data_IF_563516425628
#
_entry.id   IF_563516425628
#
_cell.length_a   1.000
_cell.length_b   1.000
_cell.length_c   1.000
_cell.angle_alpha   90.00
_cell.angle_beta   90.00
_cell.angle_gamma   90.00
#
_symmetry.space_group_name_H-M   'P 1'
#
loop_
_entity.id
_entity.type
_entity.pdbx_description
1 polymer ?
#
# COMPACT_ATOMS: atom_id res chain seq x y z
N UNK A 1 11.70 22.84 -22.76
CA UNK A 1 10.58 24.23 -22.70
C UNK A 1 9.13 23.55 -22.04
N UNK A 2 9.08 24.15 -20.79
CA UNK A 2 7.75 23.85 -20.29
C UNK A 2 6.58 24.16 -21.00
N UNK A 3 5.55 22.92 -21.40
CA UNK A 3 4.41 23.12 -22.03
C UNK A 3 3.45 24.06 -21.27
N UNK A 4 2.62 24.76 -21.72
CA UNK A 4 2.03 26.15 -21.43
C UNK A 4 0.72 25.27 -20.89
N UNK A 5 0.10 25.97 -20.42
CA UNK A 5 -1.34 25.35 -19.47
C UNK A 5 -2.30 25.25 -20.74
N UNK A 6 -2.35 26.26 -21.66
CA UNK A 6 -3.45 26.07 -22.95
C UNK A 6 -2.65 25.09 -23.75
N UNK A 7 -1.85 24.72 -24.32
CA UNK A 7 -1.28 23.73 -24.78
C UNK A 7 -1.23 22.38 -24.18
N UNK A 8 -1.35 22.25 -22.59
CA UNK A 8 -2.06 21.15 -21.65
C UNK A 8 -2.91 20.80 -22.37
N UNK A 9 -3.96 22.16 -21.73
CA UNK A 9 -5.50 21.71 -21.75
C UNK A 9 -5.89 21.13 -23.26
N UNK A 10 -5.63 21.94 -24.72
CA UNK A 10 -5.95 21.77 -25.61
C UNK A 10 -5.42 20.02 -26.05
N UNK A 11 -4.54 19.54 -25.64
CA UNK A 11 -3.90 18.03 -25.59
C UNK A 11 -5.00 17.18 -24.99
N UNK A 12 -5.33 17.65 -23.72
CA UNK A 12 -6.14 16.74 -23.03
C UNK A 12 -7.91 16.63 -23.41
N UNK A 13 -8.04 17.98 -24.00
CA UNK A 13 -9.76 18.01 -24.18
C UNK A 13 -10.24 17.07 -24.88
N UNK A 14 -9.71 16.37 -26.20
CA UNK A 14 -10.33 15.52 -26.80
C UNK A 14 -10.55 13.87 -25.64
N UNK A 15 -9.49 13.55 -24.46
CA UNK A 15 -9.47 12.99 -23.77
C UNK A 15 -10.74 13.08 -22.85
N UNK A 16 -10.83 13.82 -22.30
CA UNK A 16 -11.47 14.74 -21.31
C UNK A 16 -12.94 14.34 -21.59
N UNK A 17 -13.15 14.86 -23.10
CA UNK A 17 -14.51 14.36 -23.44
C UNK A 17 -15.39 13.04 -23.70
N UNK A 18 -13.78 12.20 -23.64
CA UNK A 18 -14.07 10.62 -23.79
C UNK A 18 -14.43 10.14 -21.97
N UNK A 19 -13.75 10.97 -21.38
CA UNK A 19 -13.93 10.28 -19.86
C UNK A 19 -14.28 10.92 -18.91
N UNK A 20 -15.48 11.87 -19.27
CA UNK A 20 -15.79 12.93 -18.33
C UNK A 20 -16.77 12.48 -17.52
N UNK A 21 -17.55 11.56 -18.36
CA UNK A 21 -18.77 10.08 -17.49
C UNK A 21 -18.43 9.47 -16.74
N UNK A 22 -16.85 8.98 -16.88
CA UNK A 22 -16.49 7.76 -15.61
C UNK A 22 -16.39 8.49 -14.32
N UNK A 23 -15.90 7.20 -13.24
CA UNK A 23 -16.47 7.60 -12.28
C UNK A 23 -14.94 8.59 -11.86
N UNK A 24 -14.02 8.53 -12.15
CA UNK A 24 -12.42 9.42 -11.86
C UNK A 24 -13.48 11.13 -12.47
N UNK A 25 -13.48 11.22 -13.68
CA UNK A 25 -14.16 12.34 -13.85
C UNK A 25 -14.90 13.05 -13.35
N UNK A 26 -16.23 12.41 -12.85
CA UNK A 26 -17.13 12.47 -12.00
C UNK A 26 -16.97 13.60 -10.61
N UNK A 27 -15.90 12.67 -10.30
CA UNK A 27 -14.89 13.04 -9.09
C UNK A 27 -14.29 14.25 -9.45
N UNK A 28 -13.89 14.70 -9.88
CA UNK A 28 -13.53 15.97 -10.25
C UNK A 28 -14.18 17.31 -10.62
N UNK A 29 -15.10 17.08 -11.40
CA UNK A 29 -16.31 18.00 -11.81
C UNK A 29 -17.48 17.95 -10.32
N UNK A 30 -17.58 17.12 -9.26
CA UNK A 30 -17.69 17.30 -7.74
C UNK A 30 -16.77 18.23 -7.21
N UNK A 31 -15.85 18.25 -7.33
CA UNK A 31 -14.35 19.08 -6.48
C UNK A 31 -14.69 20.64 -7.13
N UNK A 32 -14.47 20.33 -8.70
CA UNK A 32 -14.37 21.56 -9.44
C UNK A 32 -15.76 22.68 -9.00
N UNK A 33 -17.00 22.26 -8.88
CA UNK A 33 -18.19 22.18 -8.50
C UNK A 33 -18.23 22.87 -7.43
N UNK A 34 -18.14 22.03 -6.18
CA UNK A 34 -18.59 22.34 -4.85
C UNK A 34 -16.75 22.99 -4.27
N UNK A 35 -15.69 22.90 -4.74
CA UNK A 35 -14.09 23.94 -3.81
C UNK A 35 -14.50 25.40 -4.86
N UNK A 36 -14.50 24.97 -5.57
CA UNK A 36 -14.36 26.20 -7.02
C UNK A 36 -15.47 26.59 -7.49
N UNK A 37 -16.49 26.63 -7.26
CA UNK A 37 -17.41 27.11 -7.90
C UNK A 37 -17.73 27.17 -9.57
N UNK A 38 -17.10 25.79 -9.98
CA UNK A 38 -17.17 25.62 -11.40
C UNK A 38 -17.87 24.31 -11.52
N UNK A 39 -18.75 24.84 -12.58
CA UNK A 39 -19.82 23.61 -12.95
C UNK A 39 -19.61 22.71 -13.88
N UNK A 40 -18.74 22.83 -14.59
CA UNK A 40 -18.33 22.12 -15.66
C UNK A 40 -16.56 22.60 -15.99
N UNK A 41 -15.93 21.32 -16.43
CA UNK A 41 -14.24 21.73 -17.20
C UNK A 41 -14.24 21.56 -18.79
N UNK A 42 -14.24 22.91 -19.07
CA UNK A 42 -14.13 22.43 -20.88
C UNK A 42 -13.13 23.76 -21.32
N UNK A 43 -13.34 24.03 -21.84
CA UNK A 43 -12.20 24.92 -23.28
C UNK A 43 -12.31 26.30 -22.86
N UNK A 44 -14.03 26.65 -22.10
CA UNK A 44 -14.01 28.43 -21.38
C UNK A 44 -14.05 28.20 -19.72
N UNK A 45 -13.72 26.83 -19.44
CA UNK A 45 -14.07 27.06 -17.76
C UNK A 45 -12.22 26.72 -17.26
N UNK A 46 -11.57 25.95 -18.10
CA UNK A 46 -10.19 25.38 -17.37
C UNK A 46 -9.16 26.64 -16.67
N UNK A 47 -9.05 27.62 -17.73
CA UNK A 47 -8.17 28.47 -17.25
C UNK A 47 -8.53 29.01 -15.97
N UNK A 48 -9.81 29.34 -15.41
CA UNK A 48 -10.22 30.06 -14.39
C UNK A 48 -10.22 28.95 -12.95
N UNK A 49 -10.89 27.85 -13.50
CA UNK A 49 -10.56 26.78 -12.55
C UNK A 49 -9.05 26.48 -12.03
N UNK A 50 -7.64 26.35 -13.11
CA UNK A 50 -6.24 26.46 -12.53
C UNK A 50 -5.90 27.48 -11.77
N UNK A 51 -6.52 28.67 -11.97
CA UNK A 51 -6.39 30.04 -11.33
C UNK A 51 -6.90 29.96 -9.76
N UNK A 52 -8.25 29.15 -9.22
CA UNK A 52 -8.35 28.99 -8.19
C UNK A 52 -7.93 27.68 -7.50
N UNK A 53 -7.44 27.19 -8.45
CA UNK A 53 -7.07 26.20 -8.02
C UNK A 53 -5.39 26.66 -7.56
N UNK A 54 -4.57 27.42 -8.16
CA UNK A 54 -3.07 27.59 -7.72
C UNK A 54 -3.22 28.73 -6.74
N UNK A 55 -4.53 29.50 -6.32
CA UNK A 55 -4.72 30.35 -5.19
C UNK A 55 -5.64 29.89 -4.29
N UNK A 56 -5.41 28.50 -4.12
CA UNK A 56 -6.57 27.86 -3.06
C UNK A 56 -4.97 27.00 -2.25
N UNK A 57 -3.53 27.50 -2.43
CA UNK A 57 -2.56 26.67 -2.03
C UNK A 57 -2.47 27.80 -0.73
N UNK A 58 -2.75 28.11 0.36
CA UNK A 58 -2.64 28.48 1.71
C UNK A 58 -2.89 27.75 2.66
N UNK A 59 -2.39 28.35 4.05
CA UNK A 59 -2.33 27.22 5.52
C UNK A 59 -3.86 27.04 5.66
N UNK A 60 -4.39 25.75 6.20
CA UNK A 60 -5.66 25.60 6.94
C UNK A 60 -6.71 25.14 5.88
N UNK A 61 -6.21 25.25 4.14
CA UNK A 61 -6.91 24.38 3.06
C UNK A 61 -6.88 23.06 3.02
N UNK A 62 -6.06 21.98 3.50
CA UNK A 62 -6.90 20.56 4.22
C UNK A 62 -7.73 20.64 4.67
N UNK A 63 -7.76 21.57 5.58
CA UNK A 63 -8.39 21.45 7.16
C UNK A 63 -10.06 21.58 6.23
N UNK A 64 -10.15 22.85 5.50
CA UNK A 64 -11.34 23.56 4.89
C UNK A 64 -12.31 22.70 3.82
N UNK A 65 -11.59 21.68 3.25
CA UNK A 65 -11.66 20.92 2.50
C UNK A 65 -11.91 19.60 3.28
N UNK A 66 -11.28 19.00 4.09
CA UNK A 66 -11.33 17.42 4.24
C UNK A 66 -12.17 18.08 5.78
N UNK A 67 -12.28 18.65 6.44
CA UNK A 67 -13.01 18.88 7.68
C UNK A 67 -14.63 19.59 7.71
N UNK A 68 -14.03 20.79 7.00
CA UNK A 68 -15.55 21.55 6.86
C UNK A 68 -16.55 21.15 5.56
N UNK A 69 -15.71 21.35 4.62
CA UNK A 69 -16.30 20.93 3.44
C UNK A 69 -16.79 19.69 2.60
N UNK A 70 -16.27 18.57 3.29
CA UNK A 70 -16.44 17.32 3.14
C UNK A 70 -16.92 16.42 4.09
N UNK A 71 -16.57 17.02 5.51
CA UNK A 71 -17.45 16.36 6.85
C UNK A 71 -17.00 15.30 7.19
N UNK A 72 -15.75 14.66 6.79
CA UNK A 72 -14.54 13.55 7.06
C UNK A 72 -14.33 13.97 8.37
N UNK A 73 -15.08 12.55 9.78
CA UNK A 73 -14.80 12.10 10.35
C UNK A 73 -12.87 11.74 11.07
N UNK A 74 -12.85 10.81 9.91
CA UNK A 74 -11.68 9.88 9.74
C UNK A 74 -11.33 9.71 8.59
N UNK A 75 -9.83 10.11 7.94
CA UNK A 75 -9.31 9.22 6.72
C UNK A 75 -8.74 8.24 7.32
N UNK A 76 -8.53 6.78 6.64
CA UNK A 76 -7.38 5.92 7.11
C UNK A 76 -6.26 5.74 6.07
N UNK A 77 -5.35 6.10 6.06
CA UNK A 77 -4.07 6.15 4.99
C UNK A 77 -3.36 4.76 5.40
N UNK A 78 -3.07 4.00 4.06
CA UNK A 78 -2.41 2.96 3.19
C UNK A 78 -0.59 3.72 3.94
N UNK A 79 -0.78 3.74 5.17
CA UNK A 79 0.91 4.05 5.39
C UNK A 79 2.42 3.21 5.37
N UNK A 80 2.40 3.41 4.01
CA UNK A 80 4.00 2.51 3.52
C UNK A 80 4.96 2.77 4.32
N UNK A 81 5.36 1.92 5.37
CA UNK A 81 6.62 2.50 5.87
C UNK A 81 7.83 2.29 5.12
N UNK A 82 8.50 2.87 4.27
CA UNK A 82 9.76 2.82 4.05
C UNK A 82 10.80 3.52 5.10
N UNK A 83 11.15 2.49 5.91
CA UNK A 83 12.16 2.17 6.75
C UNK A 83 13.18 2.19 6.01
N UNK A 84 13.59 2.59 4.48
CA UNK A 84 13.94 3.30 3.82
C UNK A 84 13.17 3.89 2.69
N UNK A 85 13.38 5.64 2.67
CA UNK A 85 13.11 6.00 1.46
C UNK A 85 13.75 5.57 0.39
N UNK A 86 14.16 4.30 0.03
CA UNK A 86 14.69 4.02 -0.77
C UNK A 86 14.27 1.96 -1.18
N UNK A 87 12.95 1.94 -1.56
CA UNK A 87 12.93 0.28 -2.47
C UNK A 87 12.47 1.02 -3.56
N UNK A 88 13.21 0.48 -4.78
CA UNK A 88 12.58 0.31 -6.18
C UNK A 88 11.14 0.27 -6.15
N UNK A 89 10.36 0.71 -6.80
CA UNK A 89 8.65 0.06 -6.96
C UNK A 89 8.54 -1.26 -7.78
N UNK A 90 7.91 -1.87 -6.94
CA UNK A 90 7.40 -3.36 -7.49
C UNK A 90 7.28 -3.17 -9.22
N UNK A 91 7.81 -3.94 -9.72
CA UNK A 91 7.69 -4.50 -11.63
C UNK A 91 7.02 -3.51 -12.44
N UNK A 92 5.78 -3.11 -12.12
CA UNK A 92 4.22 -2.41 -12.77
C UNK A 92 5.12 -0.96 -13.05
N UNK A 93 5.88 -0.42 -12.09
CA UNK A 93 6.08 1.13 -12.39
C UNK A 93 8.03 1.62 -12.43
N UNK A 94 8.18 1.07 -14.53
CA UNK A 94 9.37 1.77 -14.55
C UNK A 94 9.25 3.01 -15.02
N UNK A 95 7.91 3.32 -15.10
CA UNK A 95 7.58 4.95 -15.50
C UNK A 95 7.73 6.04 -14.52
N UNK A 96 7.72 5.79 -13.20
CA UNK A 96 7.72 6.50 -11.95
C UNK A 96 9.58 6.99 -11.50
N UNK A 97 10.52 6.24 -12.37
CA UNK A 97 12.23 6.46 -12.25
C UNK A 97 12.34 7.45 -12.69
N UNK A 98 11.40 8.41 -13.58
CA UNK A 98 11.60 9.80 -13.93
C UNK A 98 11.51 10.47 -12.72
N UNK A 99 10.45 10.51 -12.24
CA UNK A 99 10.24 11.34 -10.80
C UNK A 99 11.37 11.50 -10.09
N UNK A 100 11.28 13.10 -9.85
CA UNK A 100 12.88 13.51 -8.84
C UNK A 100 12.25 12.74 -7.68
N UNK A 101 13.19 12.03 -7.20
CA UNK A 101 13.40 11.17 -5.78
C UNK A 101 12.85 12.48 -4.92
N UNK A 102 11.41 12.53 -4.19
CA UNK A 102 11.57 14.25 -3.07
C UNK A 102 12.08 13.65 -1.88
N UNK A 103 13.55 14.00 -1.73
CA UNK A 103 14.28 13.92 -0.08
C UNK A 103 13.40 15.03 0.58
N UNK A 104 12.31 14.47 0.52
CA UNK A 104 11.71 15.42 1.90
C UNK A 104 11.23 14.51 2.61
N UNK A 105 11.48 14.84 4.49
CA UNK A 105 11.22 14.72 5.50
C UNK A 105 9.62 14.97 5.72
N UNK A 106 8.26 13.74 5.47
CA UNK A 106 7.38 13.94 5.74
C UNK A 106 6.91 14.78 7.17
N UNK A 107 6.08 15.56 7.22
CA UNK A 107 5.68 15.76 8.47
C UNK A 107 5.04 14.96 9.72
N UNK A 108 5.11 14.63 11.02
CA UNK A 108 4.58 13.98 11.82
C UNK A 108 3.12 13.96 11.10
N UNK A 109 2.48 12.81 11.22
CA UNK A 109 1.04 12.39 10.62
C UNK A 109 -0.18 13.04 11.79
N UNK A 110 -0.48 14.29 11.56
CA UNK A 110 -1.16 14.49 11.97
C UNK A 110 -3.03 13.73 12.56
N UNK A 111 -2.97 13.11 13.66
CA UNK A 111 -4.18 12.15 14.12
C UNK A 111 -5.44 12.71 13.69
N UNK A 112 -5.87 14.15 13.75
CA UNK A 112 -6.96 14.48 13.61
C UNK A 112 -7.13 14.42 11.86
N UNK A 113 -6.16 14.31 11.19
CA UNK A 113 -6.77 14.31 9.56
C UNK A 113 -6.64 12.63 9.42
N UNK A 114 -5.24 11.91 9.62
CA UNK A 114 -5.39 10.40 9.46
C UNK A 114 -4.95 9.32 10.51
N UNK A 115 -5.37 8.24 10.21
CA UNK A 115 -5.23 7.26 11.32
C UNK A 115 -4.16 6.09 10.30
N UNK A 116 -3.28 5.36 10.66
CA UNK A 116 -2.13 4.64 10.11
C UNK A 116 -2.69 3.29 10.17
N UNK A 117 -3.24 2.26 8.31
CA UNK A 117 -2.62 0.90 8.22
C UNK A 117 -1.69 0.65 7.77
N UNK A 118 -0.74 -0.34 8.20
CA UNK A 118 0.31 -0.28 7.83
C UNK A 118 -0.03 -2.40 6.93
N UNK A 119 1.59 -2.18 6.49
CA UNK A 119 1.49 -3.73 5.66
C UNK A 119 3.04 -4.09 6.54
N UNK A 120 2.77 -5.46 6.70
CA UNK A 120 3.79 -6.27 6.98
C UNK A 120 4.08 -7.43 6.13
N UNK A 121 3.69 -7.26 4.76
CA UNK A 121 4.30 -7.81 3.36
C UNK A 121 5.48 -8.59 2.79
N UNK A 122 5.98 -7.26 3.44
CA UNK A 122 7.77 -7.52 3.17
C UNK A 122 7.88 -8.66 4.34
N UNK A 123 7.27 -8.92 5.35
CA UNK A 123 7.98 -10.22 6.11
C UNK A 123 7.63 -11.67 5.31
N UNK A 124 6.33 -11.78 4.46
CA UNK A 124 5.75 -12.60 3.55
C UNK A 124 6.40 -13.18 2.12
N UNK A 125 7.00 -12.08 1.73
CA UNK A 125 7.22 -11.98 0.29
C UNK A 125 9.20 -12.22 0.37
N UNK A 126 9.30 -12.69 1.86
CA UNK A 126 11.14 -13.03 1.92
C UNK A 126 11.51 -14.20 0.84
N UNK A 127 12.49 -14.31 -0.46
CA UNK A 127 12.70 -14.99 -0.41
C UNK A 127 14.22 -14.89 -0.95
N UNK A 128 14.76 -13.86 -0.61
CA UNK A 128 16.56 -13.69 -1.21
C UNK A 128 17.24 -12.98 -0.11
N UNK A 129 18.71 -13.36 -0.04
CA UNK A 129 19.53 -12.71 1.15
C UNK A 129 19.64 -11.29 1.13
N UNK A 130 19.60 -10.20 0.19
CA UNK A 130 18.92 -9.08 -0.14
C UNK A 130 17.87 -8.58 0.63
N UNK A 131 16.84 -8.68 0.70
CA UNK A 131 15.93 -8.75 1.02
C UNK A 131 15.57 -9.24 2.62
N UNK A 132 16.34 -10.03 3.23
CA UNK A 132 16.63 -10.29 4.63
C UNK A 132 17.69 -9.31 5.03
N UNK A 133 19.38 -9.25 4.38
CA UNK A 133 19.96 -7.52 4.87
C UNK A 133 19.21 -6.50 4.60
N UNK A 134 18.22 -5.92 4.14
CA UNK A 134 17.27 -4.83 3.81
C UNK A 134 16.70 -4.54 5.13
N UNK A 135 15.99 -5.60 5.47
CA UNK A 135 15.13 -5.82 6.83
C UNK A 135 16.40 -6.04 8.43
N UNK A 136 17.68 -6.38 8.35
CA UNK A 136 18.29 -6.36 8.86
C UNK A 136 18.85 -4.62 9.42
N UNK A 137 18.71 -4.23 8.63
CA UNK A 137 19.21 -2.83 8.69
C UNK A 137 18.04 -1.86 8.93
N UNK A 138 16.42 -2.12 8.63
CA UNK A 138 15.32 -1.29 8.93
C UNK A 138 15.19 -1.60 10.33
N UNK A 139 15.40 -2.57 10.65
CA UNK A 139 14.74 -2.89 12.03
C UNK A 139 16.19 -3.34 13.09
N UNK A 140 17.26 -2.58 12.41
CA UNK A 140 18.40 -3.57 13.92
C UNK A 140 18.63 -4.27 14.44
N UNK A 141 18.28 -5.99 13.82
CA UNK A 141 18.29 -6.92 14.40
C UNK A 141 19.19 -7.79 12.80
N UNK A 142 19.77 -8.38 13.69
CA UNK A 142 20.53 -10.05 12.79
C UNK A 142 19.79 -11.06 12.37
N UNK A 143 19.63 -11.18 11.42
CA UNK A 143 18.22 -12.70 11.10
C UNK A 143 19.35 -13.50 9.93
N UNK A 144 19.52 -14.84 10.92
CA UNK A 144 20.58 -16.03 10.86
C UNK A 144 19.14 -17.17 10.77
N UNK A 145 18.06 -16.60 11.14
CA UNK A 145 17.64 -18.27 11.40
C UNK A 145 16.16 -17.52 11.67
N UNK A 146 14.99 -18.89 11.23
CA UNK A 146 13.46 -18.03 11.15
C UNK A 146 12.97 -17.44 12.58
N UNK A 147 13.69 -17.94 13.44
CA UNK A 147 13.53 -17.18 14.97
C UNK A 147 14.05 -15.95 15.10
N UNK A 148 15.02 -15.82 14.62
CA UNK A 148 16.06 -14.05 14.24
C UNK A 148 14.84 -13.72 13.20
N UNK A 149 14.02 -14.08 12.16
CA UNK A 149 12.92 -13.23 11.38
C UNK A 149 11.52 -13.60 11.95
N UNK A 150 11.02 -14.02 12.95
CA UNK A 150 10.17 -13.60 13.57
C UNK A 150 10.15 -12.76 15.01
N UNK A 151 11.23 -12.79 15.59
CA UNK A 151 11.88 -11.73 16.57
C UNK A 151 11.65 -10.13 15.96
N UNK A 152 11.86 -10.37 14.35
CA UNK A 152 12.29 -8.87 13.62
C UNK A 152 10.84 -8.64 13.20
N UNK A 153 9.71 -10.00 12.97
CA UNK A 153 8.60 -9.31 12.66
C UNK A 153 7.67 -9.21 13.97
N UNK A 154 8.11 -9.55 15.44
CA UNK A 154 7.74 -8.84 16.69
C UNK A 154 8.40 -7.60 17.17
N UNK A 155 9.07 -7.05 16.39
CA UNK A 155 9.82 -6.03 16.59
C UNK A 155 9.42 -5.01 15.38
N UNK A 156 9.02 -5.25 14.64
CA UNK A 156 7.97 -4.48 13.36
C UNK A 156 6.57 -4.08 14.28
N UNK A 157 5.99 -5.39 14.49
CA UNK A 157 4.51 -4.84 15.52
C UNK A 157 4.55 -3.96 16.73
N UNK A 158 5.87 -4.39 17.47
CA UNK A 158 5.87 -3.10 18.57
C UNK A 158 6.34 -1.75 18.20
N UNK A 159 6.84 -1.91 16.84
CA UNK A 159 7.20 -0.36 16.61
C UNK A 159 6.06 0.14 16.04
N UNK A 160 4.79 -0.20 15.29
CA UNK A 160 3.53 0.07 14.68
C UNK A 160 2.80 0.70 16.27
N UNK A 161 2.92 -0.87 16.99
CA UNK A 161 1.95 -0.15 17.83
C UNK A 161 2.27 1.22 18.62
N UNK A 162 3.44 1.48 18.81
CA UNK A 162 4.11 2.94 18.92
C UNK A 162 3.53 4.22 18.76
N UNK A 163 3.81 3.96 16.92
CA UNK A 163 3.20 4.41 16.13
C UNK A 163 1.65 5.04 15.88
N UNK A 164 0.63 4.73 16.78
CA UNK A 164 -0.33 3.86 16.65
C UNK A 164 -1.26 3.67 15.81
N UNK A 165 -0.69 2.58 14.86
CA UNK A 165 -1.47 2.22 14.03
C UNK A 165 -3.19 1.20 14.55
N UNK A 166 -3.90 1.73 13.60
CA UNK A 166 -5.27 1.30 13.87
C UNK A 166 -5.84 -0.06 13.12
N UNK A 167 -5.06 -0.85 12.16
CA UNK A 167 -4.92 -1.72 11.43
C UNK A 167 -3.81 -2.13 10.74
N UNK A 168 -3.92 -3.61 10.25
CA UNK A 168 -3.19 -4.35 9.50
C UNK A 168 -3.55 -4.40 8.02
N UNK A 169 -2.99 -3.99 6.62
CA UNK A 169 -3.20 -4.33 5.55
C UNK A 169 -2.34 -5.31 4.49
N UNK A 170 -3.05 -5.96 3.44
CA UNK A 170 -1.98 -6.49 2.95
C UNK A 170 -2.82 -6.43 1.38
N UNK A 171 -1.42 -6.44 0.44
CA UNK A 171 -1.97 -6.54 -1.32
C UNK A 171 -1.18 -7.40 -1.66
N UNK A 172 -0.89 -8.33 -1.34
CA UNK A 172 -0.59 -9.57 -1.41
C UNK A 172 -0.88 -10.45 -3.10
N UNK A 173 -2.21 -9.76 -3.04
CA UNK A 173 -2.88 -10.46 -4.48
C UNK A 173 -2.08 -10.26 -5.22
N UNK A 174 -1.32 -8.88 -5.42
CA UNK A 174 -0.59 -8.20 -6.65
C UNK A 174 0.40 -9.02 -7.00
N UNK A 175 0.71 -9.74 -6.33
CA UNK A 175 2.80 -10.78 -6.37
C UNK A 175 2.39 -11.87 -5.73
N UNK A 176 0.97 -13.08 -5.40
CA UNK A 176 1.03 -14.09 -5.69
C UNK A 176 -0.67 -14.50 -5.17
N UNK A 177 -1.19 -15.60 -5.08
CA UNK A 177 -2.34 -16.12 -4.54
C UNK A 177 -2.72 -16.00 -3.24
N UNK A 178 -3.95 -15.57 -3.32
CA UNK A 178 -4.66 -15.73 -1.89
C UNK A 178 -4.75 -16.95 -1.03
N UNK A 179 -3.91 -17.67 -1.29
CA UNK A 179 -4.47 -19.24 -0.54
C UNK A 179 -3.03 -19.60 0.13
N UNK A 180 -2.93 -19.62 1.51
CA UNK A 180 -2.19 -19.64 2.33
C UNK A 180 -2.38 -20.84 3.04
N UNK A 181 -2.01 -21.94 2.95
CA UNK A 181 -1.84 -23.03 3.31
C UNK A 181 -0.83 -23.52 5.09
N UNK A 182 -1.43 -24.50 5.69
CA UNK A 182 -1.35 -24.52 6.97
C UNK A 182 0.05 -25.73 7.02
N UNK A 183 1.40 -24.44 6.96
CA UNK A 183 2.20 -25.46 6.87
C UNK A 183 3.26 -25.75 8.24
N UNK A 184 3.68 -26.50 8.55
CA UNK A 184 4.83 -26.78 9.45
C UNK A 184 5.78 -25.61 10.03
N UNK A 185 6.46 -25.77 11.32
CA UNK A 185 7.46 -24.45 11.67
C UNK A 185 8.83 -25.04 10.81
N UNK A 186 8.69 -26.54 11.08
CA UNK A 186 9.89 -27.12 10.29
C UNK A 186 10.17 -27.11 8.66
N UNK A 187 8.87 -27.23 8.22
CA UNK A 187 9.31 -26.99 6.71
C UNK A 187 9.45 -25.54 6.10
N UNK A 188 8.46 -24.58 6.74
CA UNK A 188 9.13 -23.44 6.54
C UNK A 188 10.95 -22.83 7.19
N UNK A 189 11.24 -23.09 8.05
CA UNK A 189 12.73 -23.29 8.77
C UNK A 189 13.19 -24.16 7.66
N UNK A 190 13.09 -25.29 7.14
CA UNK A 190 14.15 -25.99 5.89
C UNK A 190 13.94 -24.52 4.67
N UNK A 191 12.99 -24.04 4.25
CA UNK A 191 13.00 -23.12 2.93
C UNK A 191 13.81 -21.75 3.53
N UNK A 192 13.47 -21.33 5.03
CA UNK A 192 14.12 -19.95 5.14
C UNK A 192 15.78 -20.30 4.86
N UNK A 193 16.52 -21.35 5.67
CA UNK A 193 17.91 -21.65 5.66
C UNK A 193 18.39 -21.58 4.48
N UNK A 194 17.53 -22.23 3.13
CA UNK A 194 17.46 -22.31 1.54
C UNK A 194 18.21 -20.77 1.29
N UNK A 195 17.63 -19.68 1.32
CA UNK A 195 17.80 -18.45 1.28
C UNK A 195 19.38 -18.08 1.03
N UNK A 196 19.68 -18.71 2.41
CA UNK A 196 21.22 -18.18 2.71
C UNK A 196 22.25 -19.11 1.55
N UNK A 197 21.64 -20.02 1.02
CA UNK A 197 22.82 -20.62 -0.20
C UNK A 197 22.25 -20.70 -1.74
N UNK A 198 21.74 -19.63 -1.81
CA UNK A 198 21.35 -19.28 -3.06
C UNK A 198 22.22 -18.49 -3.89
N UNK A 199 23.37 -18.37 -3.58
CA UNK A 199 24.24 -16.78 -4.04
C UNK A 199 23.89 -15.52 -4.22
N UNK A 200 23.07 -15.67 -3.67
CA UNK A 200 21.96 -14.20 -4.14
C UNK A 200 20.84 -14.17 -5.38
N UNK A 201 20.45 -15.14 -5.87
CA UNK A 201 19.34 -15.62 -6.41
C UNK A 201 18.13 -15.92 -5.75
N UNK A 202 18.33 -16.01 -4.60
CA UNK A 202 16.95 -16.67 -3.77
C UNK A 202 15.83 -17.84 -4.08
N UNK A 203 14.84 -18.12 -3.11
CA UNK A 203 13.86 -19.10 -3.76
C UNK A 203 13.33 -18.45 -5.07
N UNK A 204 12.77 -19.60 -5.98
CA UNK A 204 11.41 -19.17 -6.69
C UNK A 204 10.28 -18.56 -6.24
N UNK A 205 9.12 -17.74 -6.33
CA UNK A 205 7.93 -18.05 -5.50
C UNK A 205 7.19 -19.26 -5.78
N UNK A 206 7.61 -19.85 -6.48
CA UNK A 206 6.85 -21.39 -6.13
C UNK A 206 7.02 -21.95 -5.34
N UNK A 207 8.72 -22.04 -5.06
CA UNK A 207 8.71 -22.60 -3.48
C UNK A 207 8.94 -22.05 -2.46
N UNK A 208 9.21 -20.87 -2.36
CA UNK A 208 8.38 -19.70 -1.73
C UNK A 208 7.63 -19.54 -0.77
N UNK A 209 6.57 -20.55 -1.42
CA UNK A 209 5.65 -20.29 -1.17
C UNK A 209 4.85 -21.12 0.55
N UNK A 210 5.28 -22.43 0.76
CA UNK A 210 5.09 -22.67 2.45
C UNK A 210 5.81 -22.09 3.22
N UNK A 211 6.99 -21.19 3.01
CA UNK A 211 7.81 -20.03 3.93
C UNK A 211 6.88 -18.77 4.16
N UNK A 212 5.90 -18.41 2.72
CA UNK A 212 5.50 -17.30 2.39
C UNK A 212 3.58 -17.44 3.50
N UNK A 213 3.44 -18.65 3.22
CA UNK A 213 2.41 -18.82 4.29
C UNK A 213 2.33 -18.97 5.07
N UNK A 214 3.38 -19.83 5.58
CA UNK A 214 3.69 -19.96 7.39
C UNK A 214 3.40 -18.22 8.19
N UNK A 215 4.61 -17.33 7.29
CA UNK A 215 4.49 -15.73 7.70
C UNK A 215 3.14 -15.12 7.72
N UNK A 216 2.23 -15.57 6.83
CA UNK A 216 1.00 -15.26 6.68
C UNK A 216 0.19 -15.26 8.03
N UNK A 217 0.37 -16.90 8.71
CA UNK A 217 -0.18 -17.32 9.83
C UNK A 217 0.20 -16.56 10.73
N UNK A 218 1.68 -16.63 10.93
CA UNK A 218 2.53 -15.77 12.13
C UNK A 218 1.76 -13.57 11.90
N UNK A 219 1.46 -13.41 10.51
CA UNK A 219 0.81 -11.83 10.66
C UNK A 219 -0.23 -12.05 11.41
N UNK A 220 -0.92 -13.05 11.19
CA UNK A 220 -2.99 -12.88 11.73
C UNK A 220 -2.58 -13.00 13.15
N UNK A 221 -1.93 -13.97 13.59
CA UNK A 221 -1.98 -14.00 14.95
C UNK A 221 -1.23 -12.90 15.64
N UNK A 222 -0.30 -12.08 15.36
CA UNK A 222 -0.19 -10.55 15.85
C UNK A 222 -1.26 -9.84 15.59
N UNK A 223 -2.08 -10.18 14.73
CA UNK A 223 -3.16 -9.18 14.64
C UNK A 223 -4.51 -9.41 16.00
N UNK A 224 -4.61 -10.55 15.82
CA UNK A 224 -5.42 -11.01 17.12
C UNK A 224 -4.67 -10.23 18.18
N UNK A 225 -3.49 -10.98 18.73
CA UNK A 225 -2.80 -10.19 20.33
C UNK A 225 -3.21 -8.87 20.30
N UNK A 226 -2.67 -7.91 18.68
CA UNK A 226 -2.83 -6.50 19.13
C UNK A 226 -3.99 -6.07 19.22
N UNK A 227 -5.09 -7.05 19.05
CA UNK A 227 -6.93 -6.72 18.55
C UNK A 227 -7.19 -5.52 17.35
N UNK A 228 -6.22 -5.84 16.41
CA UNK A 228 -6.18 -5.20 15.38
C UNK A 228 -7.00 -5.60 14.20
N UNK A 229 -8.06 -5.09 13.54
CA UNK A 229 -8.05 -5.51 12.16
C UNK A 229 -7.08 -5.90 10.95
N UNK A 230 -7.13 -7.26 9.87
CA UNK A 230 -6.76 -7.03 8.95
C UNK A 230 -7.20 -6.85 7.85
N UNK A 231 -6.78 -6.04 7.14
CA UNK A 231 -7.50 -5.64 5.58
C UNK A 231 -6.46 -6.09 4.74
N UNK A 232 -7.18 -6.84 3.38
CA UNK A 232 -6.93 -8.24 2.58
C UNK A 232 -7.90 -7.67 1.37
N UNK A 233 -6.91 -7.03 0.58
CA UNK A 233 -6.94 -6.62 -1.52
C UNK A 233 -7.89 -7.58 -2.18
N UNK A 234 -8.58 -7.99 -2.02
CA UNK A 234 -9.43 -9.26 -2.99
C UNK A 234 -10.39 -8.40 -4.26
N UNK A 235 -10.14 -7.45 -4.24
CA UNK A 235 -10.36 -6.34 -5.32
C UNK A 235 -9.74 -6.88 -6.46
N UNK A 236 -9.86 -5.29 -7.99
CA UNK A 236 -9.42 -5.24 -8.94
C UNK A 236 -7.75 -5.17 -8.15
N UNK A 237 -6.64 -5.49 -9.11
CA UNK A 237 -5.59 -5.02 -9.18
C UNK A 237 -5.30 -3.97 -9.90
N UNK A 238 -4.55 -2.99 -9.38
CA UNK A 238 -3.67 -2.00 -10.10
C UNK A 238 -2.81 -2.77 -10.88
N UNK A 239 -2.62 -1.59 -12.02
CA UNK A 239 -1.29 -2.20 -13.32
C UNK A 239 -2.51 -3.28 -14.34
N UNK A 240 -1.50 -3.06 -15.48
CA UNK A 240 -2.05 -3.67 -16.73
C UNK A 240 -1.00 -5.01 -16.34
N UNK A 241 -2.16 -6.38 -16.36
CA UNK A 241 -1.25 -7.80 -16.42
C UNK A 241 -1.00 -8.21 -15.24
N UNK A 242 -1.96 -8.69 -14.86
CA UNK A 242 -1.94 -9.88 -13.31
C UNK A 242 -3.12 -11.00 -13.26
N UNK A 243 -2.61 -12.30 -12.42
CA UNK A 243 -3.41 -12.83 -12.16
C UNK A 243 -4.98 -12.48 -11.86
N UNK A 244 -6.01 -12.18 -12.30
CA UNK A 244 -6.82 -11.67 -11.51
C UNK A 244 -7.29 -12.82 -10.12
N UNK A 245 -7.35 -13.95 -10.52
CA UNK A 245 -8.09 -14.99 -9.82
C UNK A 245 -6.90 -14.73 -8.63
N UNK A 246 -5.59 -14.34 -8.39
CA UNK A 246 -4.82 -14.55 -6.85
C UNK A 246 -5.88 -13.58 -6.01
N UNK A 247 -6.35 -12.72 -6.51
CA UNK A 247 -7.62 -12.14 -5.59
C UNK A 247 -8.92 -12.40 -5.07
N UNK A 248 -9.28 -13.62 -5.62
CA UNK A 248 -10.37 -14.57 -5.34
C UNK A 248 -10.40 -14.79 -4.06
N UNK A 249 -11.38 -14.18 -3.19
CA UNK A 249 -11.79 -14.13 -1.43
C UNK A 249 -11.82 -15.62 -0.95
N UNK A 250 -12.35 -16.63 -1.87
CA UNK A 250 -12.67 -17.42 -1.63
C UNK A 250 -11.00 -18.65 -1.15
N UNK A 251 -10.19 -17.94 -1.61
CA UNK A 251 -9.00 -18.90 -1.30
C UNK A 251 -8.39 -18.85 0.39
N UNK A 252 -8.98 -17.67 0.91
CA UNK A 252 -8.80 -17.60 2.24
C UNK A 252 -9.74 -18.31 3.43
N UNK A 253 -10.57 -18.87 3.04
CA UNK A 253 -11.73 -19.80 3.62
C UNK A 253 -11.23 -20.26 4.62
N UNK A 254 -9.69 -20.62 4.60
CA UNK A 254 -9.32 -22.01 5.68
C UNK A 254 -8.83 -21.02 6.55
N UNK A 255 -8.02 -19.69 6.32
CA UNK A 255 -7.91 -18.53 7.14
C UNK A 255 -8.99 -18.31 8.18
N UNK A 256 -10.22 -17.94 7.51
CA UNK A 256 -11.12 -17.84 8.19
C UNK A 256 -11.99 -18.64 9.50
N UNK A 257 -11.63 -20.52 9.11
CA UNK A 257 -11.95 -20.90 9.84
C UNK A 257 -10.53 -21.29 10.69
N UNK A 258 -9.44 -21.13 10.29
CA UNK A 258 -8.58 -21.27 11.63
C UNK A 258 -8.36 -19.94 12.74
N UNK A 259 -8.78 -19.13 12.00
CA UNK A 259 -8.45 -17.92 13.05
C UNK A 259 -9.96 -17.15 13.26
N UNK A 260 -10.89 -17.43 13.85
CA UNK A 260 -12.17 -16.75 14.05
C UNK A 260 -12.14 -15.63 15.44
N UNK A 261 -10.81 -15.82 15.91
CA UNK A 261 -10.51 -14.42 16.62
C UNK A 261 -10.28 -13.38 15.55
N UNK A 262 -9.63 -13.19 14.44
CA UNK A 262 -9.35 -12.45 13.82
C UNK A 262 -10.61 -11.63 13.08
N UNK A 263 -10.26 -9.53 12.88
CA UNK A 263 -11.08 -9.01 12.49
C UNK A 263 -10.67 -8.95 10.84
N UNK A 264 -11.46 -9.94 10.26
CA UNK A 264 -10.98 -9.87 8.66
C UNK A 264 -11.85 -8.66 7.72
N UNK A 265 -11.13 -7.58 7.25
CA UNK A 265 -11.92 -6.58 6.24
C UNK A 265 -11.63 -6.93 4.98
N UNK A 266 -12.20 -7.18 4.02
CA UNK A 266 -12.21 -7.91 2.68
C UNK A 266 -12.86 -6.90 1.92
N UNK A 267 -11.36 -6.38 0.62
CA UNK A 267 -12.09 -4.76 0.14
C UNK A 267 -11.20 -5.60 -1.80
#
# INVERSE_FOLDING_TARGET
>A
SEVSLEDKWDKFEPYWKNIKNTSYARALLIAARDLFEIEDINKSTWRKLSEKIASSNREGWYRYVLKEKANIDVSIVDYLDLGSRKKEAPRIERSLERLPRIDRELPPMDPDFFLPVVRFDEFVIVRTLNEIRQMEKVYNLAIHSLDNLLKTLDRAFERRIKEGIIGVKTGLAYLRILKYDKVTRHEAELLFNRIFHHMGEGLSWKEAKPLQDFMMHQIIQRTIEYNLPIQIHTGLQEGNGNIITNSNPTHLINLFIEYNRAKFDLF
#
